data_IF_029349791640
#
_entry.id   IF_029349791640
#
_cell.length_a   1.000
_cell.length_b   1.000
_cell.length_c   1.000
_cell.angle_alpha   90.00
_cell.angle_beta   90.00
_cell.angle_gamma   90.00
#
_symmetry.space_group_name_H-M   'P 1'
#
loop_
_entity.id
_entity.type
_entity.pdbx_description
1 polymer ?
#
# COMPACT_ATOMS: atom_id res chain seq x y z
N UNK A 1 11.92 8.53 11.40
CA UNK A 1 12.31 8.85 9.65
C UNK A 1 12.35 7.42 9.01
N UNK A 2 13.41 6.73 9.63
CA UNK A 2 13.51 5.88 8.66
C UNK A 2 12.57 4.49 8.18
N UNK A 3 11.45 4.28 9.26
CA UNK A 3 10.13 3.11 8.91
C UNK A 3 9.59 3.87 8.15
N UNK A 4 9.17 5.08 8.05
CA UNK A 4 8.17 5.35 6.85
C UNK A 4 8.42 5.39 5.53
N UNK A 5 9.78 5.69 5.20
CA UNK A 5 10.23 5.56 4.07
C UNK A 5 10.26 4.01 3.60
N UNK A 6 10.60 3.09 4.28
CA UNK A 6 10.41 1.69 4.34
C UNK A 6 9.67 1.21 3.61
N UNK A 7 8.28 1.52 4.02
CA UNK A 7 6.80 1.54 4.03
C UNK A 7 6.14 2.34 2.98
N UNK A 8 6.80 3.15 2.25
CA UNK A 8 6.30 3.96 1.31
C UNK A 8 7.44 2.88 -0.05
N UNK A 9 8.48 2.74 -0.01
CA UNK A 9 9.17 2.05 -1.16
C UNK A 9 8.66 0.48 -1.38
N UNK A 10 8.24 -0.07 -0.04
CA UNK A 10 7.03 -1.66 -0.24
C UNK A 10 6.05 -1.45 -0.91
N UNK A 11 5.36 -0.02 -0.98
CA UNK A 11 3.95 0.22 -1.11
C UNK A 11 4.28 0.72 -2.84
N UNK A 12 5.22 1.55 -3.29
CA UNK A 12 5.81 1.79 -4.51
C UNK A 12 5.93 0.40 -4.99
N UNK A 13 6.92 -0.91 -4.91
CA UNK A 13 7.11 -1.63 -5.32
C UNK A 13 6.06 -2.78 -5.56
N UNK A 14 5.27 -2.72 -4.66
CA UNK A 14 3.46 -3.37 -4.99
C UNK A 14 2.57 -3.17 -5.83
N UNK A 15 2.52 -1.61 -5.71
CA UNK A 15 1.88 -0.68 -7.04
C UNK A 15 2.65 -1.07 -8.12
N UNK A 16 4.01 -0.96 -8.54
CA UNK A 16 4.44 -1.28 -9.66
C UNK A 16 4.33 -3.16 -10.21
N UNK A 17 4.71 -3.44 -9.22
CA UNK A 17 4.01 -5.37 -9.55
C UNK A 17 2.82 -5.87 -10.13
N UNK A 18 2.05 -4.63 -9.65
CA UNK A 18 0.70 -4.72 -9.62
C UNK A 18 -0.06 -4.36 -10.94
N UNK A 19 0.86 -3.55 -11.70
CA UNK A 19 0.82 -2.69 -13.12
C UNK A 19 1.33 -3.56 -14.25
N UNK A 20 2.03 -4.83 -13.81
CA UNK A 20 2.60 -5.55 -15.30
C UNK A 20 1.99 -5.89 -15.49
N UNK A 21 1.81 -6.44 -16.67
CA UNK A 21 0.74 -7.79 -17.65
C UNK A 21 0.33 -8.79 -17.02
N UNK A 22 1.72 -8.85 -16.34
CA UNK A 22 2.04 -10.52 -15.38
C UNK A 22 2.42 -10.12 -14.30
N UNK A 23 1.60 -10.23 -13.12
CA UNK A 23 2.24 -9.63 -11.68
C UNK A 23 2.53 -10.89 -11.11
N UNK A 24 3.42 -11.15 -10.57
CA UNK A 24 4.06 -11.65 -9.66
C UNK A 24 3.19 -12.13 -8.23
N UNK A 25 2.44 -12.87 -8.13
CA UNK A 25 1.77 -13.15 -7.01
C UNK A 25 2.27 -13.47 -6.09
N UNK A 26 3.49 -14.11 -6.09
CA UNK A 26 4.22 -14.46 -4.84
C UNK A 26 5.23 -13.25 -4.26
N UNK A 27 5.47 -12.26 -5.19
CA UNK A 27 5.89 -10.96 -5.07
C UNK A 27 4.88 -9.83 -4.35
N UNK A 28 3.28 -9.71 -5.06
CA UNK A 28 2.35 -9.16 -4.31
C UNK A 28 2.64 -9.83 -3.04
N UNK A 29 2.22 -11.05 -2.80
CA UNK A 29 1.73 -11.58 -1.40
C UNK A 29 2.80 -11.22 -0.22
N UNK A 30 4.23 -11.38 -0.65
CA UNK A 30 5.38 -10.61 -0.07
C UNK A 30 5.01 -9.22 0.20
N UNK A 31 4.54 -8.34 -0.41
CA UNK A 31 4.93 -7.11 0.09
C UNK A 31 3.53 -6.69 0.59
N UNK A 32 2.32 -7.41 0.34
CA UNK A 32 1.60 -7.34 1.31
C UNK A 32 1.65 -7.45 2.21
N UNK A 33 2.09 -8.43 2.85
CA UNK A 33 2.67 -9.07 4.09
C UNK A 33 3.33 -7.95 4.84
N UNK A 34 4.24 -7.39 4.04
CA UNK A 34 5.41 -6.65 4.42
C UNK A 34 4.68 -5.35 4.98
N UNK A 35 3.87 -4.96 4.48
CA UNK A 35 2.88 -3.39 5.08
C UNK A 35 1.63 -3.81 5.80
N UNK A 36 1.37 -5.12 5.89
CA UNK A 36 0.36 -5.19 6.78
C UNK A 36 -0.98 -5.08 6.31
N UNK A 37 -1.16 -5.73 5.02
CA UNK A 37 -2.24 -5.40 3.86
C UNK A 37 -2.95 -6.80 3.82
N UNK A 38 -4.30 -6.99 4.12
CA UNK A 38 -4.78 -8.04 3.24
C UNK A 38 -4.30 -8.51 1.85
N UNK A 39 -4.10 -9.88 1.80
CA UNK A 39 -4.25 -10.52 0.11
C UNK A 39 -5.10 -10.65 -0.27
N UNK A 40 -5.33 -10.54 -1.06
CA UNK A 40 -6.96 -11.27 -2.23
C UNK A 40 -5.80 -11.76 -3.40
N UNK A 41 -7.00 -13.27 -3.62
CA UNK A 41 -6.16 -13.74 -4.96
C UNK A 41 -7.14 -12.81 -6.71
N UNK A 42 -8.36 -12.23 -5.75
CA UNK A 42 -8.65 -11.62 -6.84
C UNK A 42 -7.95 -9.96 -7.43
N UNK A 43 -7.55 -9.81 -8.59
CA UNK A 43 -7.05 -8.57 -8.60
C UNK A 43 -7.30 -7.07 -8.62
N UNK A 44 -9.10 -7.37 -8.71
CA UNK A 44 -9.66 -5.93 -8.41
C UNK A 44 -9.83 -5.64 -7.03
N UNK A 45 -9.98 -6.42 -6.43
CA UNK A 45 -10.38 -6.57 -4.49
C UNK A 45 -8.88 -6.07 -4.40
N UNK A 46 -7.54 -7.14 -4.77
CA UNK A 46 -6.24 -6.42 -4.25
C UNK A 46 -5.74 -5.27 -4.42
N UNK A 47 -6.25 -4.62 -5.84
CA UNK A 47 -6.14 -3.34 -6.36
C UNK A 47 -6.69 -2.27 -5.04
N UNK A 48 -8.25 -2.72 -4.67
CA UNK A 48 -8.90 -1.67 -4.28
C UNK A 48 -8.12 -1.62 -2.94
N UNK A 49 -7.92 -3.10 -2.16
CA UNK A 49 -6.62 -2.79 -1.01
C UNK A 49 -5.85 -2.09 -0.46
N UNK A 50 -4.92 -2.10 -1.98
CA UNK A 50 -3.84 -1.17 -2.00
C UNK A 50 -4.21 0.01 -2.08
N UNK A 51 -5.41 1.13 -2.86
CA UNK A 51 -5.58 2.05 -3.14
C UNK A 51 -6.22 2.76 -1.63
N UNK A 52 -6.41 1.98 -0.77
CA UNK A 52 -7.36 2.29 0.05
C UNK A 52 -6.17 2.43 1.36
N UNK A 53 -5.10 1.35 1.54
CA UNK A 53 -4.57 1.63 2.63
C UNK A 53 -3.14 3.36 1.70
N UNK A 54 -2.73 3.39 0.66
CA UNK A 54 -2.62 4.38 0.24
C UNK A 54 -3.20 6.05 1.04
N UNK A 55 -4.20 5.96 0.11
CA UNK A 55 -5.45 6.65 1.25
C UNK A 55 -5.70 7.20 2.66
N UNK A 56 -5.34 5.72 3.32
CA UNK A 56 -4.95 5.81 4.70
C UNK A 56 -4.06 6.65 5.46
N UNK A 57 -2.72 5.85 4.60
CA UNK A 57 -1.25 6.58 5.04
C UNK A 57 -1.44 8.58 4.56
N UNK A 58 -1.93 8.77 3.45
CA UNK A 58 -2.04 10.39 3.21
C UNK A 58 -3.30 10.89 4.40
N UNK A 59 -4.06 10.19 4.58
CA UNK A 59 -5.15 10.87 5.33
C UNK A 59 -5.04 10.83 6.83
N UNK A 60 -4.08 10.21 7.19
CA UNK A 60 -3.48 10.00 9.03
C UNK A 60 -2.48 11.17 8.62
N UNK A 61 -1.88 11.69 7.67
CA UNK A 61 -0.56 12.42 8.03
C UNK A 61 -0.93 13.86 7.48
N UNK A 62 -2.43 14.39 7.31
CA UNK A 62 -3.41 15.41 7.20
C UNK A 62 -4.24 15.68 8.36
N UNK A 63 -4.77 14.34 8.84
CA UNK A 63 -5.50 15.15 10.48
C UNK A 63 -5.47 15.85 11.45
N UNK A 64 -4.06 16.06 11.56
CA UNK A 64 -2.97 16.60 12.81
C UNK A 64 -3.20 17.86 11.98
N UNK A 65 -3.48 19.06 11.33
CA UNK A 65 -3.03 20.10 10.95
C UNK A 65 -4.15 21.41 10.91
N UNK A 66 -5.94 20.42 11.07
CA UNK A 66 -6.73 21.16 10.75
C UNK A 66 -7.00 21.52 11.88
N UNK A 67 -6.94 20.78 13.05
CA UNK A 67 -8.06 20.91 14.34
C UNK A 67 -6.92 21.17 15.34
N UNK A 68 -6.36 22.15 15.74
CA UNK A 68 -5.61 23.35 16.31
C UNK A 68 -6.04 24.72 15.62
N UNK A 69 -7.50 25.16 15.64
CA UNK A 69 -7.38 26.69 15.99
C UNK A 69 -9.05 26.64 16.75
#
# INVERSE_FOLDING_TARGET
MAEVDKKQVALKKLVDELMKDQPSRNLVKQLTAELGMPYSLDPMTQMNTVLQSMNSVYLRSNRRRDLES
#
